data_IF_534253187300
#
_entry.id   IF_534253187300
#
_cell.length_a   1.000
_cell.length_b   1.000
_cell.length_c   1.000
_cell.angle_alpha   90.00
_cell.angle_beta   90.00
_cell.angle_gamma   90.00
#
_symmetry.space_group_name_H-M   'P 1'
#
loop_
_entity.id
_entity.type
_entity.pdbx_description
1 polymer ?
#
# COMPACT_ATOMS: atom_id res chain seq x y z
N UNK A 1 -22.84 -29.35 13.31
CA UNK A 1 -22.93 -28.28 12.75
C UNK A 1 -21.44 -27.66 12.17
N UNK A 2 -21.05 -28.14 10.98
CA UNK A 2 -19.64 -27.45 10.29
C UNK A 2 -19.94 -27.98 8.54
N UNK A 3 -20.04 -26.59 7.95
CA UNK A 3 -19.88 -26.82 6.82
C UNK A 3 -18.82 -26.03 6.17
N UNK A 4 -17.80 -26.37 5.23
CA UNK A 4 -16.82 -26.04 5.21
C UNK A 4 -16.51 -25.33 4.06
N UNK A 5 -15.40 -24.63 4.37
CA UNK A 5 -14.97 -23.15 3.99
C UNK A 5 -14.61 -23.85 2.17
N UNK A 6 -15.70 -23.81 0.97
CA UNK A 6 -14.82 -24.42 -0.56
C UNK A 6 -15.01 -23.64 -1.15
N UNK A 7 -15.50 -22.49 -1.10
CA UNK A 7 -15.42 -21.33 -2.42
C UNK A 7 -14.11 -20.44 -2.21
N UNK A 8 -13.00 -20.44 -1.66
CA UNK A 8 -12.14 -19.86 -1.94
C UNK A 8 -10.93 -20.20 -2.79
N UNK A 9 -10.64 -21.04 -3.77
CA UNK A 9 -9.42 -20.74 -4.28
C UNK A 9 -9.90 -20.11 -5.64
N UNK A 10 -11.11 -20.12 -5.96
CA UNK A 10 -11.03 -19.66 -7.98
C UNK A 10 -11.24 -18.25 -7.64
N UNK A 11 -11.73 -17.75 -6.72
CA UNK A 11 -11.86 -15.93 -6.44
C UNK A 11 -10.62 -14.94 -6.17
N UNK A 12 -9.64 -16.14 -5.61
CA UNK A 12 -8.32 -15.61 -5.18
C UNK A 12 -7.50 -14.87 -6.64
N UNK A 13 -7.55 -16.23 -7.64
CA UNK A 13 -6.89 -16.51 -9.13
C UNK A 13 -7.22 -15.41 -9.95
N UNK A 14 -8.81 -15.01 -9.94
CA UNK A 14 -8.96 -13.46 -10.85
C UNK A 14 -8.35 -12.50 -10.36
N UNK A 15 -8.62 -12.45 -8.76
CA UNK A 15 -7.81 -11.05 -8.51
C UNK A 15 -6.52 -10.82 -8.49
N UNK A 16 -5.45 -11.91 -8.52
CA UNK A 16 -4.52 -11.52 -8.71
C UNK A 16 -4.05 -11.13 -10.32
N UNK A 17 -4.82 -11.56 -11.40
CA UNK A 17 -4.46 -11.99 -12.72
C UNK A 17 -5.16 -10.16 -13.03
N UNK A 18 -5.97 -9.83 -12.42
CA UNK A 18 -6.45 -8.56 -11.92
C UNK A 18 -5.32 -7.28 -12.04
N UNK A 19 -4.68 -7.82 -10.42
CA UNK A 19 -3.77 -7.08 -9.84
C UNK A 19 -2.15 -7.15 -10.65
N UNK A 20 -1.90 -7.99 -11.39
CA UNK A 20 -0.82 -8.62 -12.19
C UNK A 20 -1.25 -7.25 -13.45
N UNK A 21 -2.41 -7.44 -13.82
CA UNK A 21 -2.66 -6.90 -14.99
C UNK A 21 -2.92 -5.41 -15.01
N UNK A 22 -3.61 -4.55 -13.51
CA UNK A 22 -3.69 -3.24 -13.22
C UNK A 22 -1.85 -2.58 -12.82
N UNK A 23 -1.20 -3.80 -12.47
CA UNK A 23 0.27 -3.28 -12.65
C UNK A 23 1.20 -3.38 -13.98
N UNK A 24 0.80 -4.38 -14.97
CA UNK A 24 1.17 -3.87 -16.45
C UNK A 24 0.52 -2.76 -17.10
N UNK A 25 -0.35 -2.63 -16.44
CA UNK A 25 -1.35 -1.54 -17.57
C UNK A 25 -0.60 -0.44 -17.06
N UNK A 26 0.26 0.02 -15.93
CA UNK A 26 1.05 1.15 -15.56
C UNK A 26 2.26 1.39 -16.73
N UNK A 27 2.77 0.27 -17.12
CA UNK A 27 4.08 0.37 -17.81
C UNK A 27 4.27 0.24 -19.28
N UNK A 28 3.18 -0.86 -20.22
CA UNK A 28 3.01 -0.49 -21.46
C UNK A 28 1.97 -0.82 -22.18
N UNK A 29 1.19 0.23 -22.82
CA UNK A 29 0.40 0.53 -23.76
C UNK A 29 1.15 0.89 -24.98
N UNK A 30 1.11 -1.00 -25.55
CA UNK A 30 1.35 -1.56 -26.90
C UNK A 30 -0.06 -0.33 -28.02
N UNK A 31 0.46 0.40 -28.81
CA UNK A 31 -0.45 0.82 -30.13
C UNK A 31 -0.54 -0.42 -31.37
N UNK A 32 -1.54 -0.75 -31.23
CA UNK A 32 -1.90 -1.52 -32.56
C UNK A 32 -2.06 -0.75 -33.76
N UNK A 33 -1.83 -1.06 -35.31
CA UNK A 33 -2.13 -0.50 -36.21
C UNK A 33 -2.63 -0.89 -37.06
N UNK A 34 -3.51 -0.73 -38.32
CA UNK A 34 -4.42 -0.59 -39.45
C UNK A 34 -3.62 -1.62 -39.45
N UNK A 35 -2.52 -2.40 -40.06
CA UNK A 35 -2.19 -3.34 -40.30
C UNK A 35 -2.02 -4.60 -39.86
N UNK A 36 -2.29 -4.19 -38.25
CA UNK A 36 -3.04 -5.55 -36.97
C UNK A 36 -4.46 -6.12 -37.42
N UNK A 37 -5.26 -4.81 -37.79
CA UNK A 37 -6.45 -5.36 -37.81
C UNK A 37 -6.54 -6.33 -38.99
N UNK A 38 -5.76 -5.80 -40.21
CA UNK A 38 -5.83 -6.15 -41.38
C UNK A 38 -5.40 -8.00 -41.14
N UNK A 39 -4.01 -8.07 -40.52
CA UNK A 39 -3.78 -9.45 -40.54
C UNK A 39 -4.95 -10.55 -39.23
N UNK A 40 -5.50 -9.39 -38.56
CA UNK A 40 -6.13 -9.96 -37.40
C UNK A 40 -7.37 -10.78 -37.90
N UNK A 41 -8.01 -10.03 -39.18
CA UNK A 41 -9.55 -10.53 -39.72
C UNK A 41 -9.21 -11.54 -41.16
N UNK A 42 -7.57 -11.34 -41.47
CA UNK A 42 -7.52 -12.56 -42.40
C UNK A 42 -7.51 -14.07 -41.48
N UNK A 43 -6.93 -13.97 -40.33
CA UNK A 43 -6.36 -15.34 -39.56
C UNK A 43 -6.98 -15.66 -38.56
N UNK A 44 -8.46 -14.86 -38.07
CA UNK A 44 -9.31 -15.61 -37.18
C UNK A 44 -10.22 -15.90 -37.56
N UNK A 45 -11.02 -16.93 -36.60
CA UNK A 45 -12.12 -17.88 -37.55
C UNK A 45 -13.13 -16.38 -37.52
N UNK A 46 -14.53 -17.59 -37.92
CA UNK A 46 -15.59 -16.41 -38.06
C UNK A 46 -16.03 -16.11 -37.09
N UNK A 47 -16.32 -16.86 -35.61
CA UNK A 47 -16.94 -16.59 -34.78
C UNK A 47 -15.88 -15.26 -33.69
N UNK A 48 -14.55 -15.14 -34.69
CA UNK A 48 -13.97 -13.82 -33.12
C UNK A 48 -13.93 -12.60 -34.54
N UNK A 49 -14.24 -13.01 -35.50
CA UNK A 49 -14.55 -12.00 -36.56
C UNK A 49 -15.77 -11.40 -36.23
N UNK A 50 -16.63 -12.44 -36.08
CA UNK A 50 -18.36 -11.80 -35.44
C UNK A 50 -18.16 -10.99 -33.96
N UNK A 51 -17.36 -11.39 -33.51
CA UNK A 51 -17.51 -10.79 -31.65
C UNK A 51 -16.46 -9.47 -32.50
N UNK A 52 -15.78 -9.19 -33.08
CA UNK A 52 -14.88 -8.11 -33.18
C UNK A 52 -15.70 -6.81 -33.65
N UNK A 53 -16.53 -7.27 -34.93
CA UNK A 53 -17.74 -6.60 -35.47
C UNK A 53 -18.58 -5.70 -34.84
N UNK A 54 -19.21 -7.01 -33.89
CA UNK A 54 -20.03 -6.57 -33.02
C UNK A 54 -19.72 -5.35 -31.56
N UNK A 55 -18.27 -6.03 -31.03
CA UNK A 55 -17.66 -4.50 -30.63
C UNK A 55 -17.65 -3.38 -31.31
N UNK A 56 -16.98 -2.92 -32.55
CA UNK A 56 -17.12 -2.02 -32.91
C UNK A 56 -18.15 -1.27 -33.53
N UNK A 57 -18.96 -2.20 -33.76
CA UNK A 57 -20.44 -1.77 -33.61
C UNK A 57 -21.32 -0.77 -32.86
N UNK A 58 -20.68 -1.21 -31.53
CA UNK A 58 -21.20 -0.61 -30.46
C UNK A 58 -20.20 -0.34 -29.75
N UNK A 59 -19.30 0.30 -30.62
CA UNK A 59 -18.60 1.99 -30.52
C UNK A 59 -17.07 1.79 -29.49
N UNK A 60 -16.86 0.60 -29.51
CA UNK A 60 -15.33 0.26 -29.09
C UNK A 60 -14.52 0.40 -30.01
N UNK A 61 -13.03 0.99 -29.77
CA UNK A 61 -12.11 0.96 -30.83
C UNK A 61 -11.27 -0.56 -30.97
N UNK A 62 -10.81 -0.70 -32.24
CA UNK A 62 -10.14 -1.67 -32.92
C UNK A 62 -8.97 -2.18 -31.62
N UNK A 63 -8.12 -0.88 -31.22
CA UNK A 63 -7.22 -1.42 -30.65
C UNK A 63 -7.64 -1.73 -28.81
N UNK A 64 -8.90 -1.33 -29.07
CA UNK A 64 -9.11 -1.72 -27.06
C UNK A 64 -9.52 -3.11 -27.37
N UNK A 65 -10.22 -3.49 -28.50
CA UNK A 65 -10.46 -4.99 -28.70
C UNK A 65 -9.44 -5.45 -29.28
N UNK A 66 -8.14 -5.78 -29.47
CA UNK A 66 -7.47 -6.43 -30.24
C UNK A 66 -6.57 -6.90 -29.18
N UNK A 67 -6.16 -5.46 -27.89
CA UNK A 67 -5.19 -5.48 -26.77
C UNK A 67 -5.75 -6.64 -25.65
N UNK A 68 -7.40 -7.24 -25.86
CA UNK A 68 -7.74 -7.56 -24.98
C UNK A 68 -8.42 -8.84 -25.33
N UNK A 69 -7.60 -9.94 -25.24
CA UNK A 69 -7.62 -11.18 -25.94
C UNK A 69 -8.98 -12.28 -24.97
N UNK A 70 -9.81 -11.63 -23.85
CA UNK A 70 -10.69 -11.96 -23.09
C UNK A 70 -11.84 -11.43 -24.02
N UNK A 71 -11.94 -10.64 -24.17
CA UNK A 71 -13.09 -10.46 -25.36
C UNK A 71 -13.37 -11.64 -26.01
N UNK A 72 -13.10 -12.43 -26.86
CA UNK A 72 -12.70 -13.58 -27.60
C UNK A 72 -13.56 -15.01 -27.10
N UNK A 73 -12.97 -14.89 -25.65
CA UNK A 73 -13.40 -15.76 -25.08
C UNK A 73 -14.59 -15.97 -24.29
N UNK A 74 -15.36 -14.67 -24.76
CA UNK A 74 -16.85 -14.50 -23.84
C UNK A 74 -17.86 -15.11 -24.97
N UNK A 75 -18.63 -15.48 -24.73
CA UNK A 75 -20.02 -15.88 -25.65
C UNK A 75 -20.26 -14.98 -25.89
N UNK A 76 -20.69 -15.06 -27.78
CA UNK A 76 -21.33 -13.96 -28.23
C UNK A 76 -22.65 -13.28 -27.71
N UNK A 77 -23.95 -14.02 -27.29
CA UNK A 77 -25.01 -13.72 -27.02
C UNK A 77 -24.89 -12.79 -25.46
N UNK A 78 -23.39 -13.41 -24.48
CA UNK A 78 -23.15 -12.38 -23.52
C UNK A 78 -22.19 -11.21 -23.38
N UNK A 79 -21.95 -11.31 -24.44
CA UNK A 79 -21.11 -10.16 -25.30
C UNK A 79 -21.85 -9.16 -26.16
N UNK A 80 -22.81 -9.00 -27.35
CA UNK A 80 -23.72 -8.47 -27.57
C UNK A 80 -24.47 -8.18 -26.23
N UNK A 81 -25.37 -8.53 -25.57
CA UNK A 81 -26.22 -8.20 -24.64
C UNK A 81 -25.62 -7.52 -23.28
N UNK A 82 -24.22 -7.33 -23.43
CA UNK A 82 -23.50 -6.96 -22.39
C UNK A 82 -22.90 -5.74 -22.78
N UNK A 83 -23.06 -5.67 -24.17
CA UNK A 83 -22.50 -4.10 -24.75
C UNK A 83 -23.53 -3.22 -25.23
N UNK A 84 -24.87 -3.78 -25.29
CA UNK A 84 -26.23 -3.24 -25.01
C UNK A 84 -26.41 -2.59 -23.73
N UNK A 85 -26.45 -3.38 -22.46
CA UNK A 85 -26.28 -2.77 -21.45
C UNK A 85 -25.64 -1.82 -21.04
N UNK A 86 -24.31 -1.76 -21.24
CA UNK A 86 -23.03 -0.84 -21.44
C UNK A 86 -23.54 0.94 -22.06
N UNK A 87 -24.06 0.52 -23.44
CA UNK A 87 -24.74 1.55 -23.53
C UNK A 87 -25.52 2.42 -22.82
N UNK A 88 -26.05 1.83 -21.97
CA UNK A 88 -27.24 2.36 -21.29
C UNK A 88 -26.64 3.26 -20.20
N UNK A 89 -25.66 2.93 -19.47
CA UNK A 89 -24.70 3.95 -18.93
C UNK A 89 -24.31 4.93 -19.36
N UNK A 90 -24.99 5.25 -20.41
CA UNK A 90 -24.14 6.35 -20.94
C UNK A 90 -22.83 6.83 -21.02
N UNK A 91 -21.80 6.07 -21.35
CA UNK A 91 -20.27 6.09 -21.99
C UNK A 91 -20.44 7.59 -22.53
N UNK A 92 -18.98 7.53 -22.34
CA UNK A 92 -18.68 9.35 -22.90
C UNK A 92 -17.61 8.20 -24.68
N UNK A 93 -16.81 7.36 -23.59
CA UNK A 93 -16.15 6.26 -24.62
C UNK A 93 -16.56 5.03 -23.91
N UNK A 94 -17.14 3.86 -25.15
CA UNK A 94 -17.27 2.36 -25.10
C UNK A 94 -16.16 1.97 -24.46
N UNK A 95 -14.63 2.33 -24.67
CA UNK A 95 -13.41 1.90 -24.20
C UNK A 95 -13.27 1.89 -22.94
N UNK A 96 -14.21 2.88 -22.08
CA UNK A 96 -14.21 3.19 -20.80
C UNK A 96 -14.69 2.59 -19.48
N UNK A 97 -15.65 1.42 -20.04
CA UNK A 97 -16.48 0.62 -19.34
C UNK A 97 -16.48 -0.86 -20.08
N UNK A 98 -15.84 -1.34 -21.13
CA UNK A 98 -15.76 -2.70 -21.50
C UNK A 98 -15.60 -3.79 -20.80
N UNK A 99 -14.79 -3.21 -20.01
CA UNK A 99 -14.42 -4.24 -18.81
C UNK A 99 -15.16 -5.19 -17.84
N UNK A 100 -16.22 -4.20 -17.92
CA UNK A 100 -17.56 -4.84 -17.19
C UNK A 100 -18.53 -5.87 -17.57
N UNK A 101 -17.75 -5.95 -19.05
CA UNK A 101 -18.19 -6.95 -19.82
C UNK A 101 -18.04 -8.60 -19.32
N UNK A 102 -16.73 -8.68 -18.39
CA UNK A 102 -16.22 -9.86 -17.62
C UNK A 102 -17.17 -10.30 -16.78
N UNK A 103 -17.90 -9.49 -15.99
CA UNK A 103 -18.95 -9.41 -14.82
C UNK A 103 -20.65 -10.29 -15.27
N UNK A 104 -20.72 -11.19 -14.55
CA UNK A 104 -21.81 -12.37 -15.00
C UNK A 104 -23.13 -11.05 -15.38
N UNK A 105 -24.04 -11.87 -16.61
CA UNK A 105 -24.88 -11.52 -16.94
C UNK A 105 -26.01 -10.24 -15.55
N UNK A 106 -26.45 -11.56 -14.73
CA UNK A 106 -26.98 -11.27 -13.71
C UNK A 106 -26.93 -10.03 -13.33
N UNK A 107 -25.17 -9.89 -12.49
CA UNK A 107 -24.46 -8.43 -12.03
C UNK A 107 -25.00 -7.44 -12.78
N UNK A 108 -24.83 -7.21 -14.05
CA UNK A 108 -23.94 -6.50 -15.16
C UNK A 108 -25.95 -5.81 -15.49
N UNK A 109 -26.58 -6.57 -15.06
CA UNK A 109 -27.92 -6.30 -15.43
C UNK A 109 -28.15 -5.30 -14.19
N UNK A 110 -28.04 -6.35 -12.70
CA UNK A 110 -28.69 -5.08 -12.06
C UNK A 110 -27.92 -4.57 -11.54
N UNK A 111 -26.59 -3.91 -12.12
CA UNK A 111 -25.65 -2.49 -11.50
C UNK A 111 -26.25 -1.63 -12.89
N UNK A 112 -26.92 -2.25 -14.03
CA UNK A 112 -27.40 -1.20 -15.13
C UNK A 112 -28.41 -0.54 -14.90
N UNK A 113 -29.47 -1.30 -14.02
CA UNK A 113 -30.60 -0.60 -13.17
C UNK A 113 -30.37 0.32 -12.18
N UNK A 114 -28.93 -0.42 -11.54
CA UNK A 114 -28.93 0.66 -10.31
C UNK A 114 -28.26 2.19 -10.78
N UNK A 115 -27.00 1.62 -11.85
CA UNK A 115 -26.49 3.30 -12.58
C UNK A 115 -27.83 4.07 -12.87
N UNK A 116 -28.77 3.78 -13.54
CA UNK A 116 -29.59 4.14 -14.07
C UNK A 116 -30.68 5.37 -13.40
N UNK A 117 -30.52 4.59 -12.35
CA UNK A 117 -31.83 5.06 -11.18
C UNK A 117 -30.87 6.32 -10.61
N UNK A 118 -29.62 5.58 -10.36
CA UNK A 118 -28.75 6.84 -9.77
C UNK A 118 -27.94 7.74 -10.48
N UNK A 119 -28.65 7.61 -11.39
CA UNK A 119 -28.12 8.91 -12.94
C UNK A 119 -28.37 10.69 -12.20
N UNK A 120 -29.38 10.78 -11.42
CA UNK A 120 -29.98 11.94 -11.28
C UNK A 120 -28.94 12.46 -9.65
N UNK A 121 -28.89 11.65 -8.92
CA UNK A 121 -27.53 11.97 -7.92
C UNK A 121 -26.08 11.64 -7.83
N UNK A 122 -25.74 10.77 -8.94
CA UNK A 122 -24.15 10.83 -9.14
C UNK A 122 -24.13 11.90 -10.02
N UNK A 123 -22.78 12.61 -9.98
CA UNK A 123 -22.29 13.44 -10.76
C UNK A 123 -21.66 12.74 -12.31
N UNK A 124 -21.95 13.57 -13.14
CA UNK A 124 -21.45 12.61 -14.78
C UNK A 124 -22.73 11.59 -14.79
N UNK A 125 -23.57 11.28 -14.03
CA UNK A 125 -24.90 10.36 -14.65
C UNK A 125 -24.05 8.98 -14.23
N UNK A 126 -22.96 8.45 -14.31
CA UNK A 126 -22.36 7.32 -13.26
C UNK A 126 -21.40 7.13 -12.47
N UNK A 127 -21.20 6.05 -11.40
CA UNK A 127 -20.17 6.22 -10.81
C UNK A 127 -18.31 5.91 -11.14
N UNK A 128 -18.13 5.48 -12.70
CA UNK A 128 -17.03 5.73 -13.23
C UNK A 128 -16.88 7.00 -13.46
N UNK A 129 -17.30 7.88 -13.92
CA UNK A 129 -17.03 9.32 -14.56
C UNK A 129 -17.34 10.23 -13.25
N UNK A 130 -17.97 9.79 -12.03
CA UNK A 130 -17.57 10.59 -10.53
C UNK A 130 -16.39 10.44 -10.41
N UNK A 131 -15.85 9.14 -9.75
CA UNK A 131 -14.50 8.25 -9.62
C UNK A 131 -13.42 9.25 -10.56
N UNK A 132 -13.31 9.07 -11.51
CA UNK A 132 -12.79 9.59 -12.24
C UNK A 132 -12.39 11.24 -12.05
N UNK A 133 -13.02 11.57 -12.45
CA UNK A 133 -13.11 13.04 -11.27
C UNK A 133 -12.71 13.55 -10.49
N UNK A 134 -13.33 12.94 -9.73
CA UNK A 134 -13.01 13.41 -8.13
C UNK A 134 -11.35 12.50 -7.64
N UNK A 135 -10.99 11.94 -8.46
CA UNK A 135 -9.46 11.22 -7.96
C UNK A 135 -8.61 11.43 -9.56
N UNK A 136 -9.07 12.29 -10.26
CA UNK A 136 -8.07 12.89 -11.18
C UNK A 136 -7.44 11.58 -11.91
N UNK A 137 -8.30 10.62 -12.34
CA UNK A 137 -7.99 9.18 -12.95
C UNK A 137 -8.77 9.09 -14.36
N UNK A 138 -7.82 8.33 -15.30
CA UNK A 138 -8.29 7.67 -16.12
C UNK A 138 -10.00 6.89 -15.93
N UNK A 139 -11.13 7.17 -16.72
CA UNK A 139 -12.31 6.40 -17.09
C UNK A 139 -12.11 4.86 -16.51
N UNK A 140 -10.83 4.52 -17.53
CA UNK A 140 -10.78 3.14 -17.77
C UNK A 140 -10.26 2.36 -16.54
N UNK A 141 -9.03 3.25 -16.08
CA UNK A 141 -8.39 2.72 -14.72
C UNK A 141 -9.24 2.22 -13.73
N UNK A 142 -10.21 3.84 -13.96
CA UNK A 142 -11.10 4.26 -12.54
C UNK A 142 -12.61 2.65 -12.79
N UNK A 143 -13.09 2.18 -14.03
CA UNK A 143 -13.39 0.75 -14.14
C UNK A 143 -12.87 -0.39 -13.57
N UNK A 144 -11.83 -0.60 -13.89
CA UNK A 144 -10.92 -1.74 -13.06
C UNK A 144 -10.69 -1.20 -11.59
N UNK A 145 -10.73 -0.37 -11.47
CA UNK A 145 -10.74 -0.20 -9.74
C UNK A 145 -11.72 -0.44 -9.10
N UNK A 146 -13.04 -0.28 -10.17
CA UNK A 146 -14.95 -0.75 -9.10
C UNK A 146 -14.52 -1.81 -9.51
N UNK A 147 -13.93 -2.78 -10.51
CA UNK A 147 -14.52 -4.33 -10.77
C UNK A 147 -13.57 -4.53 -9.48
N UNK A 148 -12.21 -4.41 -9.25
CA UNK A 148 -11.61 -5.07 -8.25
C UNK A 148 -12.25 -4.29 -6.86
N UNK A 149 -12.75 -3.58 -6.19
CA UNK A 149 -13.88 -2.92 -5.22
C UNK A 149 -15.21 -3.14 -5.45
N UNK A 150 -15.95 -4.23 -5.82
CA UNK A 150 -17.16 -4.19 -6.31
C UNK A 150 -18.13 -3.84 -6.03
N UNK A 151 -18.07 -3.40 -4.15
CA UNK A 151 -19.11 -2.83 -3.29
C UNK A 151 -19.21 -1.71 -3.59
N UNK A 152 -18.50 -1.03 -4.24
CA UNK A 152 -18.08 0.61 -4.79
C UNK A 152 -19.30 1.02 -5.82
N UNK A 153 -19.30 -0.25 -6.46
CA UNK A 153 -20.53 -0.09 -7.46
C UNK A 153 -22.52 -0.18 -6.76
N UNK A 154 -22.41 -1.06 -5.03
CA UNK A 154 -23.26 -1.16 -4.92
C UNK A 154 -23.72 -0.36 -3.86
N UNK A 155 -22.86 -0.05 -3.05
CA UNK A 155 -22.91 0.83 -1.53
C UNK A 155 -23.65 2.00 -1.91
N UNK A 156 -24.63 2.65 -0.53
CA UNK A 156 -24.80 3.98 -0.83
C UNK A 156 -24.35 5.15 -1.23
N UNK A 157 -24.94 5.76 -2.74
CA UNK A 157 -23.80 6.47 -3.02
C UNK A 157 -23.82 8.24 -2.34
N UNK A 158 -24.70 8.63 -1.18
CA UNK A 158 -24.79 9.46 -0.71
C UNK A 158 -23.57 8.95 0.43
N UNK A 159 -23.86 7.82 1.05
CA UNK A 159 -22.83 8.04 1.70
C UNK A 159 -21.45 7.83 1.90
N UNK A 160 -21.25 7.03 0.29
CA UNK A 160 -19.97 7.38 0.03
C UNK A 160 -19.33 8.78 -0.19
N UNK A 161 -19.93 9.17 -1.44
CA UNK A 161 -19.72 11.02 -1.09
C UNK A 161 -19.57 11.32 -0.02
N UNK A 162 -20.33 11.21 1.23
CA UNK A 162 -20.39 11.93 2.28
C UNK A 162 -18.94 11.51 3.11
N UNK A 163 -18.64 10.10 2.93
CA UNK A 163 -17.31 9.62 3.32
C UNK A 163 -16.27 10.58 2.75
N UNK A 164 -16.30 10.67 1.35
CA UNK A 164 -14.92 11.07 0.48
C UNK A 164 -15.32 12.54 0.97
N UNK A 165 -15.80 13.51 0.97
CA UNK A 165 -16.07 14.69 1.51
C UNK A 165 -15.23 15.16 3.52
N UNK A 166 -16.02 14.19 4.15
CA UNK A 166 -15.10 14.22 5.28
C UNK A 166 -13.63 14.25 5.18
N UNK A 167 -13.40 12.80 3.89
CA UNK A 167 -12.15 12.93 4.28
C UNK A 167 -11.09 13.71 3.59
N UNK A 168 -11.74 14.76 2.76
CA UNK A 168 -10.98 15.80 1.91
C UNK A 168 -11.20 16.84 2.57
N UNK A 169 -12.00 17.36 3.91
CA UNK A 169 -12.25 18.11 4.47
C UNK A 169 -11.23 18.20 5.64
N UNK A 170 -10.76 16.93 5.91
CA UNK A 170 -9.75 16.56 7.18
C UNK A 170 -8.61 16.17 6.53
N UNK A 171 -8.09 17.12 5.52
CA UNK A 171 -6.86 17.13 4.82
C UNK A 171 -6.10 15.55 4.78
N UNK A 172 -7.40 15.16 4.17
CA UNK A 172 -6.54 13.42 4.07
C UNK A 172 -6.46 13.34 2.52
N UNK A 173 -5.57 12.92 1.74
CA UNK A 173 -4.42 12.72 0.69
C UNK A 173 -5.39 12.12 -0.75
N UNK A 174 -5.74 12.90 -1.47
CA UNK A 174 -6.66 11.68 -2.12
C UNK A 174 -6.24 10.39 -2.98
N UNK A 175 -4.45 10.70 -3.31
CA UNK A 175 -4.24 9.19 -3.31
C UNK A 175 -4.11 8.12 -2.34
N UNK A 176 -4.26 8.74 -1.00
CA UNK A 176 -3.99 7.72 0.21
C UNK A 176 -5.06 7.14 0.16
N UNK A 177 -6.46 7.72 -0.16
CA UNK A 177 -7.95 7.85 -0.31
C UNK A 177 -8.03 6.64 -1.24
N UNK A 178 -7.20 6.68 -2.37
CA UNK A 178 -7.42 5.90 -3.71
C UNK A 178 -7.03 4.70 -3.71
N UNK A 179 -6.05 4.42 -3.07
CA UNK A 179 -5.27 3.16 -2.42
C UNK A 179 -5.62 2.56 -1.69
N UNK A 180 -6.74 3.33 -0.51
CA UNK A 180 -7.17 2.39 0.57
C UNK A 180 -8.79 2.60 0.09
N UNK A 181 -9.22 2.23 -0.81
CA UNK A 181 -10.64 2.35 -1.01
C UNK A 181 -11.31 1.30 0.05
N UNK A 182 -11.10 0.70 0.72
CA UNK A 182 -11.55 -0.18 1.63
C UNK A 182 -12.31 0.95 3.02
N UNK A 183 -11.35 2.28 2.94
CA UNK A 183 -12.27 2.93 3.58
C UNK A 183 -14.02 3.60 3.50
N UNK A 184 -14.89 3.70 2.31
CA UNK A 184 -15.89 3.74 2.29
C UNK A 184 -16.69 2.60 2.34
N UNK A 185 -15.99 1.17 3.31
CA UNK A 185 -16.45 0.40 4.65
C UNK A 185 -17.23 0.65 4.93
N UNK A 186 -16.96 1.92 5.81
CA UNK A 186 -16.96 2.13 7.52
C UNK A 186 -17.80 3.36 7.50
N UNK A 187 -18.50 3.01 8.65
CA UNK A 187 -19.69 3.87 8.93
C UNK A 187 -18.67 5.36 8.67
N UNK A 188 -19.32 5.97 8.99
CA UNK A 188 -19.30 7.69 9.26
C UNK A 188 -19.21 8.00 10.76
N UNK A 189 -19.85 7.86 11.26
CA UNK A 189 -19.59 7.76 12.89
C UNK A 189 -18.16 6.99 13.58
N UNK A 190 -17.97 5.88 13.26
CA UNK A 190 -16.43 5.23 13.15
C UNK A 190 -15.60 6.14 12.48
N UNK A 191 -15.77 6.54 11.44
CA UNK A 191 -14.60 7.81 10.87
C UNK A 191 -14.69 9.06 11.37
N UNK A 192 -15.74 9.22 11.62
CA UNK A 192 -15.70 11.04 12.76
C UNK A 192 -15.49 10.63 14.10
N UNK A 193 -15.04 9.84 15.01
CA UNK A 193 -14.60 9.60 15.96
C UNK A 193 -13.75 9.26 15.88
N UNK A 194 -13.11 8.54 15.09
CA UNK A 194 -11.20 8.05 15.02
C UNK A 194 -10.48 9.50 14.31
N UNK A 195 -11.38 10.28 13.39
CA UNK A 195 -10.92 11.58 13.13
C UNK A 195 -10.67 12.73 14.31
N UNK A 196 -11.43 12.78 15.55
CA UNK A 196 -11.46 13.63 16.74
C UNK A 196 -10.49 13.14 17.43
N UNK A 197 -10.30 11.96 17.64
CA UNK A 197 -9.03 11.26 18.21
C UNK A 197 -7.46 11.74 17.53
N UNK A 198 -7.48 10.90 16.43
CA UNK A 198 -6.56 11.57 15.86
C UNK A 198 -6.19 13.10 15.49
N UNK A 199 -7.00 13.72 15.87
CA UNK A 199 -6.68 15.52 15.88
C UNK A 199 -6.53 15.87 17.12
N UNK A 200 -7.23 15.49 18.32
CA UNK A 200 -6.85 15.93 20.13
C UNK A 200 -5.89 14.91 20.25
N UNK A 201 -5.00 13.47 19.31
CA UNK A 201 -3.37 13.47 19.48
C UNK A 201 -2.77 14.08 18.67
N UNK A 202 -2.88 15.16 17.88
CA UNK A 202 -2.34 16.19 17.01
C UNK A 202 -1.68 15.24 15.70
N UNK A 203 -2.29 13.96 15.09
CA UNK A 203 -1.87 13.02 14.47
C UNK A 203 -2.45 13.52 12.94
N UNK A 204 -1.71 13.32 11.81
CA UNK A 204 -1.61 12.81 10.63
C UNK A 204 -2.98 11.96 10.13
N UNK A 205 -3.88 12.63 9.78
CA UNK A 205 -4.84 11.38 9.26
C UNK A 205 -4.41 10.74 8.19
N UNK A 206 -4.72 9.22 8.48
CA UNK A 206 -4.25 7.89 7.25
C UNK A 206 -5.73 7.55 7.05
N UNK A 207 -6.37 7.07 6.20
CA UNK A 207 -7.58 6.05 5.73
C UNK A 207 -6.90 4.50 6.52
N UNK A 208 -6.36 4.75 6.83
CA UNK A 208 -5.66 2.71 7.46
C UNK A 208 -5.74 3.30 8.69
N UNK A 209 -5.78 4.36 9.16
CA UNK A 209 -5.72 4.63 11.01
C UNK A 209 -7.50 4.29 11.07
N UNK A 210 -8.69 5.03 10.10
CA UNK A 210 -9.94 5.05 10.77
C UNK A 210 -10.14 3.49 10.40
N UNK A 211 -9.83 2.63 10.26
CA UNK A 211 -9.99 1.39 9.40
C UNK A 211 -9.64 0.28 10.49
N UNK A 212 -8.71 0.39 10.82
CA UNK A 212 -7.89 -0.74 11.73
C UNK A 212 -8.30 -0.73 13.04
N UNK A 213 -7.97 -1.74 13.55
CA UNK A 213 -8.33 -2.31 14.62
C UNK A 213 -8.02 -1.47 15.70
N UNK A 214 -9.07 -0.99 17.03
CA UNK A 214 -9.17 -0.26 18.03
C UNK A 214 -7.43 -0.07 18.61
N UNK A 215 -6.88 -2.12 18.90
CA UNK A 215 -5.62 -1.80 19.38
C UNK A 215 -4.67 -1.29 18.53
N UNK A 216 -4.56 -1.44 17.53
CA UNK A 216 -3.35 -0.61 16.51
C UNK A 216 -4.08 0.65 16.34
N UNK A 217 -4.68 1.70 16.42
CA UNK A 217 -4.79 2.56 16.63
C UNK A 217 -4.34 3.31 17.98
N UNK A 218 -4.88 2.51 19.20
CA UNK A 218 -4.76 3.06 20.48
C UNK A 218 -3.34 3.29 20.67
N UNK A 219 -2.63 2.41 19.93
CA UNK A 219 -1.11 1.67 20.15
C UNK A 219 -0.24 2.56 19.22
N UNK A 220 -1.33 3.31 18.16
CA UNK A 220 -0.68 4.66 17.05
C UNK A 220 -0.33 5.57 18.02
N UNK A 221 -1.47 6.07 18.64
CA UNK A 221 -1.68 6.98 19.73
C UNK A 221 -0.56 7.20 21.04
N UNK A 222 -0.41 6.20 21.60
CA UNK A 222 0.38 5.97 22.38
C UNK A 222 2.09 5.89 22.28
N UNK A 223 2.05 5.59 20.72
CA UNK A 223 3.66 5.71 20.56
C UNK A 223 4.09 7.26 20.29
N UNK A 224 3.14 7.74 19.69
CA UNK A 224 3.22 9.36 19.33
C UNK A 224 3.03 10.25 20.37
N UNK A 225 2.60 10.09 21.71
CA UNK A 225 2.94 10.32 23.08
C UNK A 225 4.25 9.97 23.34
N UNK A 226 4.32 8.76 23.48
CA UNK A 226 5.79 8.48 24.13
C UNK A 226 6.63 9.33 23.36
N UNK A 227 7.06 9.64 22.32
CA UNK A 227 7.97 9.90 21.51
C UNK A 227 7.63 11.31 21.19
N UNK A 228 6.61 12.25 21.62
CA UNK A 228 6.85 13.49 21.92
C UNK A 228 7.06 13.50 23.48
N UNK A 229 6.93 13.08 24.32
CA UNK A 229 7.18 12.99 25.43
C UNK A 229 8.94 12.98 25.48
N UNK A 230 9.56 12.35 24.66
CA UNK A 230 11.05 12.24 24.35
C UNK A 230 11.71 13.20 23.58
N UNK A 231 10.93 13.65 22.65
CA UNK A 231 11.29 14.73 21.93
C UNK A 231 11.51 16.16 22.41
N UNK A 232 10.21 16.02 23.63
CA UNK A 232 9.90 17.43 23.95
C UNK A 232 9.13 18.36 22.76
N UNK A 233 10.15 19.63 22.40
CA UNK A 233 10.02 20.21 21.06
C UNK A 233 10.78 20.40 20.22
N UNK A 234 11.53 19.17 20.49
CA UNK A 234 13.29 19.15 19.37
C UNK A 234 11.98 18.47 18.28
N UNK A 235 13.61 18.35 17.27
CA UNK A 235 13.32 17.66 15.99
C UNK A 235 14.29 16.32 16.70
N UNK A 236 14.15 14.83 15.88
CA UNK A 236 14.71 14.01 16.39
C UNK A 236 17.13 13.95 16.27
N UNK A 237 16.88 14.83 15.08
CA UNK A 237 17.96 15.15 15.32
C UNK A 237 18.89 16.42 16.44
N UNK A 238 18.02 17.10 16.77
CA UNK A 238 17.93 18.07 17.35
C UNK A 238 18.70 17.34 18.64
N UNK A 239 17.61 16.57 18.91
CA UNK A 239 17.66 15.68 20.05
C UNK A 239 19.36 14.86 20.32
N UNK A 240 19.59 14.26 19.28
CA UNK A 240 20.30 13.21 19.23
C UNK A 240 21.70 14.27 19.06
N UNK A 241 21.78 15.44 18.85
CA UNK A 241 22.87 16.81 18.98
C UNK A 241 22.67 16.47 20.42
N UNK A 242 21.79 17.02 21.20
CA UNK A 242 21.67 17.88 22.64
C UNK A 242 21.62 16.70 23.31
N UNK A 243 22.05 15.35 23.19
CA UNK A 243 22.35 13.98 23.73
C UNK A 243 23.99 13.86 23.69
N UNK A 244 24.73 13.65 22.67
CA UNK A 244 25.78 13.35 22.09
C UNK A 244 26.55 14.47 22.25
N UNK A 245 26.36 15.63 22.41
CA UNK A 245 26.99 17.12 22.70
C UNK A 245 27.65 17.16 21.76
N UNK A 246 27.12 17.01 20.18
CA UNK A 246 27.51 16.86 18.87
C UNK A 246 26.97 18.35 18.24
N UNK A 247 27.53 19.29 16.85
CA UNK A 247 27.00 19.94 16.27
C UNK A 247 26.15 19.06 15.43
N UNK A 248 24.49 20.29 15.35
CA UNK A 248 23.23 19.38 14.80
C UNK A 248 23.80 18.87 13.47
N UNK A 249 24.45 20.11 12.71
CA UNK A 249 24.92 19.62 11.27
C UNK A 249 25.68 18.29 11.04
N UNK A 250 26.58 17.46 12.07
CA UNK A 250 26.85 16.66 12.21
C UNK A 250 26.15 15.27 12.13
N UNK A 251 24.90 15.36 13.31
CA UNK A 251 23.70 14.42 12.78
C UNK A 251 22.91 14.43 11.86
N UNK A 252 22.35 15.49 10.79
CA UNK A 252 21.66 16.00 9.62
C UNK A 252 22.82 14.91 8.89
N UNK A 253 24.06 15.60 8.61
CA UNK A 253 25.10 14.37 7.88
C UNK A 253 25.31 13.16 8.24
N UNK A 254 24.93 12.36 9.13
CA UNK A 254 24.51 11.05 9.88
C UNK A 254 23.41 10.67 8.96
N UNK A 255 22.35 10.98 8.88
CA UNK A 255 21.27 11.02 8.34
C UNK A 255 21.10 11.14 7.17
N UNK A 256 21.25 12.30 6.62
CA UNK A 256 21.67 11.82 4.65
C UNK A 256 22.59 10.41 4.41
N UNK A 257 23.81 10.36 5.28
CA UNK A 257 25.11 8.98 4.77
C UNK A 257 24.11 7.88 5.05
N UNK A 258 22.89 7.80 6.65
CA UNK A 258 22.73 6.39 6.71
C UNK A 258 21.23 6.74 7.28
N UNK A 259 20.07 6.71 6.28
CA UNK A 259 18.72 7.42 6.36
C UNK A 259 17.75 6.39 7.05
N UNK A 260 18.10 4.81 7.08
CA UNK A 260 17.63 3.93 7.47
C UNK A 260 17.51 3.65 8.92
N UNK A 261 19.11 3.89 9.37
CA UNK A 261 19.35 3.83 11.01
C UNK A 261 19.03 4.68 11.91
N UNK A 262 18.53 6.08 11.33
CA UNK A 262 17.94 6.97 12.17
C UNK A 262 16.29 7.49 11.65
N UNK A 263 15.49 5.92 11.44
CA UNK A 263 14.58 6.49 11.08
C UNK A 263 13.61 5.53 12.31
N UNK A 264 14.53 4.82 13.61
CA UNK A 264 13.61 4.30 14.71
C UNK A 264 13.31 5.13 15.40
N UNK A 265 12.14 4.92 16.42
CA UNK A 265 11.72 5.71 17.24
C UNK A 265 11.81 6.15 18.04
N UNK A 266 12.48 7.52 18.36
CA UNK A 266 12.79 8.66 19.86
C UNK A 266 12.66 7.71 20.44
N UNK A 267 11.43 6.60 21.42
CA UNK A 267 11.82 6.13 22.42
C UNK A 267 12.83 5.03 22.41
N UNK A 268 13.00 4.23 21.53
CA UNK A 268 14.50 3.39 20.92
C UNK A 268 15.15 3.90 21.31
N UNK A 269 15.49 5.17 20.31
CA UNK A 269 16.83 5.85 20.45
C UNK A 269 17.24 6.65 21.61
N UNK A 270 16.50 6.42 22.67
CA UNK A 270 16.44 7.21 24.41
C UNK A 270 16.85 5.90 24.75
N UNK A 271 16.46 4.70 24.62
CA UNK A 271 16.46 3.91 25.53
C UNK A 271 17.77 3.05 24.75
N UNK A 272 18.40 3.18 23.96
CA UNK A 272 19.80 2.33 22.95
C UNK A 272 20.69 3.77 23.86
N UNK A 273 20.64 5.23 23.52
CA UNK A 273 21.77 6.20 24.08
C UNK A 273 21.52 5.84 25.79
N UNK A 274 20.80 5.90 26.25
CA UNK A 274 21.09 5.56 28.08
C UNK A 274 21.94 4.44 28.14
N UNK A 275 21.03 3.47 27.52
CA UNK A 275 22.19 1.78 27.66
C UNK A 275 23.85 2.25 27.31
N UNK A 276 24.37 3.16 26.11
CA UNK A 276 25.26 3.14 25.64
C UNK A 276 25.78 3.93 26.29
N UNK A 277 25.64 5.10 26.56
CA UNK A 277 26.07 6.10 27.40
C UNK A 277 26.83 5.70 29.29
N UNK A 278 25.61 4.93 29.46
CA UNK A 278 25.80 4.35 30.70
C UNK A 278 26.79 3.13 31.11
N UNK A 279 27.17 2.53 29.65
CA UNK A 279 28.20 1.11 29.45
C UNK A 279 29.74 2.07 29.06
N UNK A 280 29.56 3.56 29.02
CA UNK A 280 30.88 4.29 29.23
C UNK A 280 31.40 4.75 27.23
N UNK A 281 30.31 4.35 26.52
CA UNK A 281 30.95 4.83 25.15
C UNK A 281 30.26 6.16 24.78
N UNK A 282 31.91 6.50 24.34
CA UNK A 282 31.35 8.06 23.80
C UNK A 282 30.48 8.26 22.61
N UNK A 283 30.08 9.65 22.37
CA UNK A 283 29.76 10.30 21.47
C UNK A 283 30.59 9.78 20.24
N UNK A 284 31.45 10.46 20.14
CA UNK A 284 32.47 9.82 18.86
C UNK A 284 31.81 8.00 18.48
N UNK A 285 32.26 7.25 19.12
CA UNK A 285 32.13 5.71 19.22
C UNK A 285 30.58 5.22 18.41
N UNK A 286 29.38 5.84 19.05
CA UNK A 286 28.40 5.81 18.49
C UNK A 286 28.14 6.37 17.09
N UNK A 287 28.30 8.01 16.89
CA UNK A 287 28.72 8.31 15.24
C UNK A 287 29.66 7.67 14.55
N UNK A 288 30.28 6.88 14.87
CA UNK A 288 31.38 6.33 13.91
C UNK A 288 30.54 5.02 13.78
N UNK A 289 29.99 4.48 14.31
CA UNK A 289 28.76 3.06 14.20
C UNK A 289 27.15 4.13 14.53
N UNK A 290 26.87 4.36 13.75
CA UNK A 290 25.53 4.54 13.60
C UNK A 290 24.43 3.31 13.83
N UNK A 291 24.72 2.47 12.69
CA UNK A 291 23.97 0.82 12.98
C UNK A 291 23.76 0.67 14.08
N UNK A 292 24.33 0.98 15.24
CA UNK A 292 23.83 0.58 16.99
C UNK A 292 22.62 0.68 16.82
N UNK A 293 21.73 2.04 16.30
CA UNK A 293 20.46 2.06 16.37
C UNK A 293 19.31 1.17 16.06
N UNK A 294 19.96 0.40 14.95
CA UNK A 294 19.26 -0.98 14.14
C UNK A 294 18.86 -1.78 15.39
N UNK A 295 19.31 -1.78 16.20
CA UNK A 295 19.69 -3.38 17.14
C UNK A 295 18.38 -3.43 18.20
N UNK A 296 18.52 -4.08 18.75
CA UNK A 296 17.82 -4.02 20.14
C UNK A 296 18.47 -4.38 20.78
N UNK A 297 17.89 -3.49 22.22
CA UNK A 297 18.70 -3.42 23.95
C UNK A 297 19.05 -4.84 24.10
N UNK A 298 18.32 -5.59 24.11
CA UNK A 298 18.32 -6.79 24.73
C UNK A 298 19.61 -7.89 23.64
N UNK A 299 19.92 -7.75 22.09
CA UNK A 299 20.59 -8.22 21.99
C UNK A 299 22.04 -7.60 22.41
N UNK A 300 22.26 -5.98 22.27
CA UNK A 300 23.48 -5.25 22.47
C UNK A 300 23.59 -5.48 23.85
N UNK A 301 23.03 -6.03 25.13
CA UNK A 301 23.12 -5.99 26.15
C UNK A 301 23.94 -7.67 26.18
N UNK A 302 23.26 -8.53 25.83
CA UNK A 302 23.77 -10.28 25.53
C UNK A 302 24.69 -9.89 25.12
N UNK A 303 25.44 -9.59 23.61
CA UNK A 303 26.75 -9.31 23.73
C UNK A 303 27.67 -8.72 23.84
N UNK A 304 27.19 -7.52 24.78
CA UNK A 304 28.25 -7.08 25.55
C UNK A 304 28.66 -8.14 26.82
N UNK A 305 27.64 -8.67 27.50
CA UNK A 305 28.30 -9.22 28.76
C UNK A 305 28.48 -10.70 27.95
N UNK A 306 28.56 -11.31 26.86
CA UNK A 306 29.29 -12.63 26.28
C UNK A 306 30.46 -11.92 26.21
N UNK A 307 30.96 -10.87 25.63
CA UNK A 307 31.94 -10.27 25.21
C UNK A 307 32.87 -9.92 26.41
N UNK A 308 32.52 -9.56 27.62
CA UNK A 308 33.04 -9.13 28.65
C UNK A 308 33.36 -10.71 29.32
N UNK A 309 32.39 -11.61 29.03
CA UNK A 309 32.76 -12.68 29.98
C UNK A 309 33.90 -13.19 29.31
N UNK A 310 33.96 -13.55 27.89
CA UNK A 310 35.18 -14.27 27.52
C UNK A 310 36.65 -13.45 27.11
N UNK A 311 36.67 -11.94 28.08
CA UNK A 311 37.65 -10.98 28.92
C UNK A 311 37.84 -10.31 27.34
N UNK A 312 36.64 -10.04 26.29
CA UNK A 312 37.14 -8.94 25.45
C UNK A 312 36.84 -8.00 25.69
N UNK A 313 37.46 -6.82 25.38
CA UNK A 313 37.09 -5.26 25.06
C UNK A 313 35.82 -4.83 24.33
N UNK A 314 34.46 -4.68 24.77
CA UNK A 314 33.40 -5.17 23.66
C UNK A 314 32.91 -3.72 22.77
N UNK A 315 33.60 -3.47 21.70
CA UNK A 315 33.59 -2.61 20.84
C UNK A 315 31.79 -2.33 19.94
N UNK A 316 31.54 -1.35 20.01
CA UNK A 316 30.12 -1.06 18.67
C UNK A 316 29.98 -1.47 17.69
N UNK A 317 31.51 -1.92 16.75
CA UNK A 317 31.78 -2.43 15.57
C UNK A 317 31.15 -3.59 15.78
N UNK A 318 32.11 -4.34 17.12
CA UNK A 318 31.95 -5.96 16.82
C UNK A 318 30.58 -6.44 17.78
N UNK A 319 29.65 -5.26 18.30
CA UNK A 319 28.02 -5.79 18.80
C UNK A 319 27.19 -5.36 17.36
N UNK A 320 27.30 -4.61 16.67
CA UNK A 320 26.90 -4.40 15.22
C UNK A 320 26.67 -5.63 14.58
N UNK A 321 27.81 -6.34 14.58
CA UNK A 321 28.05 -7.39 13.48
C UNK A 321 26.67 -7.99 13.02
N UNK A 322 26.70 -8.80 12.10
CA UNK A 322 25.45 -9.86 11.46
C UNK A 322 25.47 -10.70 12.33
N UNK A 323 24.52 -11.63 12.71
CA UNK A 323 24.46 -12.98 13.48
C UNK A 323 25.87 -13.98 13.23
N UNK A 324 26.10 -14.04 12.00
CA UNK A 324 27.42 -15.50 11.33
C UNK A 324 28.43 -14.95 11.76
N UNK A 325 28.92 -13.36 11.35
CA UNK A 325 29.88 -12.84 12.07
C UNK A 325 30.35 -12.58 13.13
N UNK A 326 29.27 -11.87 14.08
CA UNK A 326 29.29 -12.24 15.85
C UNK A 326 29.83 -13.67 16.07
N UNK A 327 29.42 -14.72 15.79
CA UNK A 327 29.55 -15.53 16.09
C UNK A 327 30.68 -16.54 15.58
N UNK A 328 31.34 -15.84 14.59
CA UNK A 328 32.78 -16.37 13.91
C UNK A 328 33.97 -15.78 14.92
N UNK A 329 33.37 -14.62 15.58
CA UNK A 329 33.98 -13.49 16.27
C UNK A 329 34.11 -14.41 17.93
N UNK A 330 32.98 -14.74 18.48
CA UNK A 330 33.02 -15.54 19.79
C UNK A 330 33.75 -16.90 19.72
N UNK A 331 33.93 -17.57 18.68
CA UNK A 331 34.34 -18.82 18.36
C UNK A 331 36.08 -18.53 18.29
N UNK A 332 36.05 -17.58 17.84
CA UNK A 332 37.63 -17.11 17.50
C UNK A 332 38.25 -16.46 18.78
N UNK A 333 37.25 -16.03 19.88
CA UNK A 333 37.88 -15.30 21.51
C UNK A 333 37.90 -17.04 22.53
N UNK A 334 36.72 -17.55 22.23
CA UNK A 334 36.93 -19.21 22.43
C UNK A 334 37.85 -19.48 22.60
N UNK A 335 38.70 -20.08 20.88
CA UNK A 335 39.59 -20.66 21.19
C UNK A 335 41.03 -20.13 21.48
N UNK A 336 40.73 -18.41 21.51
CA UNK A 336 42.21 -18.01 22.14
C UNK A 336 42.27 -18.24 23.27
N UNK A 337 40.96 -18.60 23.96
CA UNK A 337 41.35 -18.53 25.64
C UNK A 337 41.51 -19.75 25.71
N UNK A 338 40.82 -20.99 25.14
CA UNK A 338 41.03 -22.10 25.51
C UNK A 338 42.91 -22.54 25.61
N UNK A 339 43.29 -21.66 24.52
CA UNK A 339 44.78 -22.08 24.11
C UNK A 339 45.60 -21.15 25.03
N UNK A 340 45.15 -20.55 25.28
CA UNK A 340 46.32 -19.67 26.91
C UNK A 340 45.86 -20.42 28.06
N UNK A 341 45.12 -21.56 28.17
CA UNK A 341 45.50 -22.50 29.77
C UNK A 341 46.90 -23.47 29.83
N UNK A 342 47.10 -24.02 28.09
CA UNK A 342 48.25 -25.04 27.81
C UNK A 342 49.52 -24.68 28.40
N UNK A 343 49.75 -23.46 29.04
CA UNK A 343 51.19 -23.38 29.54
C UNK A 343 51.20 -23.56 30.99
#
# INVERSE_FOLDING_TARGET
MLISNMFKPLKCLNAIKLRKYLSSMIDKKQKFSIQDEVQFKINCNLNDKEKFNECIKHGLTSNAVLSNEWIFKINFNHLSAGLTLLKKWNPKKMDDLFVLLQMPMTKLVYLTKKTHLESKIVPHGNRVYYFASTFEKNPQEVCYHLMHYKFLFTRDFITLNHIYHILIENSVNKNDIWKDTWIFMYSIDQINHRISLSKKANLPIKPWMLRCKPEVFERTIEIKQENRVVLNKDSTAQYLAKRLKVPEKTIRYISSKYPTTLRVSPTKLKEILDFLLKEGFRSTHILSTPRVFTHSISTLQERLTELRDLGAEPTLTALCKNKTTYQELVNKLILKNTKGYNI
#
